data_IF_494216895028
#
_entry.id   IF_494216895028
#
_cell.length_a   1.000
_cell.length_b   1.000
_cell.length_c   1.000
_cell.angle_alpha   90.00
_cell.angle_beta   90.00
_cell.angle_gamma   90.00
#
_symmetry.space_group_name_H-M   'P 1'
#
loop_
_entity.id
_entity.type
_entity.pdbx_description
1 polymer ?
#
# COMPACT_ATOMS: atom_id res chain seq x y z
N UNK A 1 -2.79 15.40 -15.71
CA UNK A 1 -2.59 14.45 -14.75
C UNK A 1 -1.10 14.42 -14.42
N UNK A 2 -0.91 13.82 -13.40
CA UNK A 2 1.09 13.48 -13.02
C UNK A 2 1.25 12.32 -12.15
N UNK A 3 2.48 11.96 -11.88
CA UNK A 3 2.71 10.67 -11.29
C UNK A 3 3.96 11.21 -10.33
N UNK A 4 3.63 12.05 -9.42
CA UNK A 4 4.46 12.84 -8.34
C UNK A 4 4.77 12.15 -7.53
N UNK A 5 6.52 12.46 -7.64
CA UNK A 5 7.19 12.00 -6.66
C UNK A 5 8.51 12.70 -5.58
N UNK A 6 9.03 12.62 -4.72
CA UNK A 6 10.00 13.05 -3.30
C UNK A 6 11.25 12.45 -3.57
N UNK A 7 12.19 12.68 -3.93
CA UNK A 7 13.80 12.27 -3.89
C UNK A 7 14.28 12.74 -2.26
N UNK A 8 14.69 12.13 -1.94
CA UNK A 8 15.23 12.76 -0.52
C UNK A 8 16.39 12.10 -0.25
N UNK A 9 17.48 13.39 -0.02
CA UNK A 9 18.88 12.72 0.34
C UNK A 9 18.80 13.36 1.79
N UNK A 10 19.08 11.86 2.44
CA UNK A 10 19.37 12.38 3.97
C UNK A 10 21.11 12.31 4.12
N UNK A 11 21.44 13.70 4.72
CA UNK A 11 22.95 13.58 4.94
C UNK A 11 23.32 14.49 6.14
N UNK A 12 23.70 14.25 6.99
CA UNK A 12 24.37 14.64 8.20
C UNK A 12 22.94 15.79 9.19
N UNK A 13 22.26 14.63 9.00
CA UNK A 13 20.82 15.30 9.86
C UNK A 13 20.33 16.46 8.83
N UNK A 14 20.84 17.12 7.62
CA UNK A 14 19.80 17.57 6.42
C UNK A 14 19.10 16.79 5.33
N UNK A 15 17.96 16.87 5.55
CA UNK A 15 16.91 16.80 3.95
C UNK A 15 17.37 17.53 2.60
N UNK A 16 17.93 17.12 1.79
CA UNK A 16 17.34 17.89 0.36
C UNK A 16 16.65 16.84 -0.11
N UNK A 17 15.34 17.92 -0.63
CA UNK A 17 14.40 17.22 -1.26
C UNK A 17 14.37 17.18 -2.78
N UNK A 18 13.83 16.72 -3.48
CA UNK A 18 14.11 16.40 -4.70
C UNK A 18 12.08 16.28 -5.62
N UNK A 19 11.34 16.88 -6.46
CA UNK A 19 10.82 16.72 -6.87
C UNK A 19 10.76 16.41 -8.18
N UNK A 20 10.04 15.09 -8.85
CA UNK A 20 9.20 15.21 -10.04
C UNK A 20 7.95 14.81 -10.01
N UNK A 21 7.40 15.74 -11.66
CA UNK A 21 5.83 15.24 -11.77
C UNK A 21 5.61 14.20 -12.12
N UNK A 22 6.82 13.24 -12.65
CA UNK A 22 6.15 11.97 -13.32
C UNK A 22 7.38 10.81 -12.61
N UNK A 23 7.58 11.02 -11.42
CA UNK A 23 8.86 10.47 -10.62
C UNK A 23 8.47 8.99 -9.79
N UNK A 24 6.64 8.96 -9.65
CA UNK A 24 6.32 7.71 -9.04
C UNK A 24 6.10 6.51 -9.53
N UNK A 25 5.85 6.77 -11.18
CA UNK A 25 5.79 5.78 -12.45
C UNK A 25 7.28 5.04 -12.46
N UNK A 26 8.24 5.88 -12.60
CA UNK A 26 9.53 5.98 -12.46
C UNK A 26 10.43 5.27 -11.41
N UNK A 27 9.86 5.38 -9.96
CA UNK A 27 10.62 4.92 -9.02
C UNK A 27 11.72 3.53 -8.77
N UNK A 28 10.25 2.48 -9.61
CA UNK A 28 10.79 1.24 -9.93
C UNK A 28 12.43 0.73 -10.74
N UNK A 29 12.26 1.74 -11.92
CA UNK A 29 13.29 1.97 -12.66
C UNK A 29 14.53 2.65 -12.43
N UNK A 30 14.36 3.66 -12.02
CA UNK A 30 15.32 4.63 -11.41
C UNK A 30 16.32 3.61 -10.17
N UNK A 31 15.45 3.28 -9.35
CA UNK A 31 16.41 2.41 -7.96
C UNK A 31 17.00 0.99 -8.85
N UNK A 32 16.05 0.58 -9.44
CA UNK A 32 16.61 -0.53 -10.42
C UNK A 32 17.87 -0.53 -11.23
N UNK A 33 17.89 0.91 -11.76
CA UNK A 33 19.71 1.12 -12.29
C UNK A 33 20.69 1.69 -11.62
N UNK A 34 20.27 1.06 -10.22
CA UNK A 34 21.38 0.30 -9.70
C UNK A 34 22.23 2.11 -8.85
N UNK A 35 22.72 2.20 -7.84
CA UNK A 35 23.21 3.50 -7.09
C UNK A 35 23.39 4.70 -7.88
N UNK A 36 24.54 4.45 -8.80
CA UNK A 36 25.58 5.50 -9.56
C UNK A 36 24.44 6.42 -10.41
N UNK A 37 23.43 5.14 -11.07
CA UNK A 37 22.77 5.93 -12.32
C UNK A 37 21.50 6.54 -11.56
N UNK A 38 21.14 5.85 -10.02
CA UNK A 38 19.80 6.75 -9.29
C UNK A 38 20.39 8.31 -8.82
N UNK A 39 21.93 8.49 -7.97
CA UNK A 39 22.05 9.67 -8.18
C UNK A 39 22.47 10.53 -8.91
N UNK A 40 23.08 10.34 -10.25
CA UNK A 40 23.45 11.14 -11.10
C UNK A 40 21.86 11.39 -11.80
N UNK A 41 21.27 10.66 -12.31
CA UNK A 41 19.63 10.85 -12.06
C UNK A 41 18.79 12.39 -11.42
N UNK A 42 18.75 11.94 -9.85
CA UNK A 42 18.46 13.11 -9.10
C UNK A 42 18.51 14.40 -8.98
N UNK A 43 19.93 14.82 -9.87
CA UNK A 43 20.91 15.95 -10.44
C UNK A 43 20.16 16.66 -10.94
N UNK A 44 19.15 16.08 -12.46
CA UNK A 44 18.67 16.37 -13.22
C UNK A 44 16.94 16.97 -12.56
N UNK A 45 16.47 16.56 -11.29
CA UNK A 45 15.68 16.56 -10.56
C UNK A 45 15.65 18.51 -10.10
N UNK A 46 14.25 19.08 -10.14
CA UNK A 46 14.48 20.15 -9.65
C UNK A 46 14.14 20.26 -8.00
N UNK A 47 14.95 20.69 -7.54
CA UNK A 47 14.80 20.98 -5.81
C UNK A 47 13.94 21.83 -5.29
N UNK A 48 13.28 21.07 -3.85
CA UNK A 48 11.88 21.58 -3.49
C UNK A 48 12.75 21.90 -2.16
N UNK A 49 11.66 22.80 -1.41
CA UNK A 49 11.78 23.30 -0.11
C UNK A 49 10.83 22.50 1.19
N UNK A 50 9.77 21.84 -0.01
CA UNK A 50 9.13 21.07 0.85
C UNK A 50 8.46 19.64 -0.02
N UNK A 51 8.13 18.76 1.12
CA UNK A 51 7.33 17.64 0.26
C UNK A 51 6.20 18.11 -0.32
N UNK A 52 5.95 17.29 -1.75
CA UNK A 52 4.16 17.12 -1.75
C UNK A 52 2.97 16.93 -0.71
N UNK A 53 1.99 17.66 -0.94
CA UNK A 53 0.74 17.77 0.08
C UNK A 53 0.34 16.24 -0.38
N UNK A 54 -0.04 15.67 0.70
CA UNK A 54 0.27 13.50 0.97
C UNK A 54 -1.05 13.62 -0.33
N UNK A 55 -2.12 13.99 -0.30
CA UNK A 55 -3.26 13.82 -1.48
C UNK A 55 -2.35 13.93 -2.74
N UNK A 56 -1.51 14.45 -3.54
CA UNK A 56 -0.70 14.21 -4.74
C UNK A 56 0.68 13.68 -4.36
N UNK A 57 0.82 13.11 -3.48
CA UNK A 57 2.45 12.52 -3.23
C UNK A 57 1.86 11.01 -4.21
N UNK A 58 2.50 10.77 -4.79
CA UNK A 58 2.18 9.09 -5.48
C UNK A 58 3.77 8.29 -5.33
N UNK A 59 4.86 8.34 -4.78
CA UNK A 59 5.55 7.95 -4.92
C UNK A 59 6.74 8.41 -3.62
N UNK A 60 7.67 8.38 -2.93
CA UNK A 60 8.78 8.42 -2.21
C UNK A 60 9.80 7.90 -2.42
N UNK A 61 10.75 8.48 -2.26
CA UNK A 61 12.26 7.50 -1.75
C UNK A 61 13.03 8.81 -1.05
N UNK A 62 13.91 7.69 -0.42
CA UNK A 62 14.67 8.21 0.99
C UNK A 62 15.92 7.88 0.84
N UNK A 63 17.20 7.96 0.85
CA UNK A 63 18.64 7.51 0.69
C UNK A 63 18.71 8.09 1.85
N UNK A 64 19.22 7.50 3.31
CA UNK A 64 20.29 8.19 4.35
C UNK A 64 21.63 7.79 4.03
N UNK A 65 22.35 8.49 3.30
CA UNK A 65 23.90 8.38 3.06
C UNK A 65 24.57 7.79 3.99
N UNK A 66 24.35 8.17 5.50
CA UNK A 66 25.35 7.70 6.82
C UNK A 66 25.13 6.38 7.33
N UNK A 67 23.79 5.97 7.34
CA UNK A 67 23.06 4.74 7.64
C UNK A 67 23.25 3.88 6.66
N UNK A 68 23.18 4.30 5.27
CA UNK A 68 23.41 3.71 3.85
C UNK A 68 21.70 2.77 4.12
N UNK A 69 20.73 3.44 4.45
CA UNK A 69 19.24 3.38 4.15
C UNK A 69 18.32 3.48 2.79
N UNK A 70 18.46 2.66 2.20
CA UNK A 70 17.28 3.20 0.66
C UNK A 70 15.85 2.92 0.88
N UNK A 71 15.04 3.57 1.19
CA UNK A 71 13.55 3.23 1.92
C UNK A 71 12.36 4.15 0.95
N UNK A 72 11.46 3.37 0.35
CA UNK A 72 11.05 3.78 -0.87
C UNK A 72 9.40 3.33 -0.97
N UNK A 73 8.10 4.24 -1.13
CA UNK A 73 7.44 3.27 -1.85
C UNK A 73 6.80 3.92 -3.32
N UNK A 74 5.76 3.26 -3.86
CA UNK A 74 5.27 4.09 -4.86
C UNK A 74 3.63 3.52 -5.52
N UNK A 75 2.19 4.44 -6.10
CA UNK A 75 1.56 3.60 -6.26
C UNK A 75 1.67 2.64 -7.46
N UNK A 76 2.61 2.67 -8.43
CA UNK A 76 3.04 1.89 -9.13
C UNK A 76 3.68 0.68 -9.14
N UNK A 77 4.14 -0.24 -7.76
CA UNK A 77 4.42 -1.06 -7.19
C UNK A 77 3.42 -2.10 -7.16
N UNK A 78 3.20 -3.22 -7.39
CA UNK A 78 2.30 -4.45 -6.99
C UNK A 78 2.15 -4.36 -5.83
N UNK A 79 0.71 -4.88 -5.63
CA UNK A 79 0.09 -5.08 -4.38
C UNK A 79 0.34 -6.67 -4.42
N UNK A 80 0.74 -7.33 -4.75
CA UNK A 80 1.32 -8.52 -4.37
C UNK A 80 2.80 -9.28 -3.82
N UNK A 81 2.72 -9.86 -2.79
CA UNK A 81 3.70 -10.10 -1.80
C UNK A 81 4.75 -10.81 -2.57
N UNK A 82 4.79 -11.68 -3.27
CA UNK A 82 5.93 -12.26 -4.39
C UNK A 82 6.32 -11.48 -5.14
N UNK A 83 5.68 -10.60 -6.02
CA UNK A 83 6.51 -9.84 -6.72
C UNK A 83 7.51 -9.06 -6.17
N UNK A 84 6.60 -8.37 -5.00
CA UNK A 84 7.45 -7.04 -4.28
C UNK A 84 8.72 -8.34 -3.24
N UNK A 85 8.60 -9.34 -2.83
CA UNK A 85 9.80 -10.22 -2.51
C UNK A 85 10.76 -10.44 -3.69
N UNK A 86 10.04 -10.56 -4.78
CA UNK A 86 11.06 -10.82 -6.19
C UNK A 86 12.12 -9.39 -6.54
N UNK A 87 11.19 -8.75 -6.74
CA UNK A 87 12.08 -7.40 -6.52
C UNK A 87 12.80 -6.74 -5.99
N UNK A 88 12.11 -6.59 -4.61
CA UNK A 88 13.38 -6.62 -3.55
C UNK A 88 14.69 -7.25 -3.23
N UNK A 89 14.59 -8.54 -3.56
CA UNK A 89 15.74 -9.33 -3.85
C UNK A 89 16.81 -9.03 -4.98
N UNK A 90 15.87 -8.76 -6.17
CA UNK A 90 16.90 -8.26 -7.27
C UNK A 90 17.53 -6.96 -6.88
N UNK A 91 17.05 -6.26 -6.48
CA UNK A 91 17.39 -4.76 -6.40
C UNK A 91 18.31 -4.68 -5.50
N UNK A 92 18.18 -5.45 -4.18
CA UNK A 92 19.69 -5.56 -3.28
C UNK A 92 21.00 -6.15 -4.39
N UNK A 93 20.48 -6.45 -5.18
CA UNK A 93 22.36 -6.90 -6.30
C UNK A 93 22.30 -5.56 -6.27
N UNK A 94 22.08 -5.00 -6.54
CA UNK A 94 22.73 -3.44 -7.59
C UNK A 94 22.32 -2.61 -6.26
N UNK A 95 21.69 -2.77 -4.98
CA UNK A 95 22.59 -1.82 -3.96
C UNK A 95 23.11 -2.76 -2.83
N UNK A 96 24.79 -3.39 -3.31
CA UNK A 96 24.96 -3.70 -1.83
C UNK A 96 25.38 -3.82 -0.37
N UNK A 97 25.69 -2.51 -0.90
CA UNK A 97 26.02 -2.22 0.37
C UNK A 97 25.07 -1.24 1.00
N UNK A 98 23.88 -1.60 0.83
CA UNK A 98 22.71 -0.84 1.58
C UNK A 98 21.43 -1.80 1.91
N UNK A 99 20.76 -1.67 3.26
CA UNK A 99 19.61 -1.87 3.30
C UNK A 99 18.43 -1.27 2.38
N UNK A 100 17.65 -2.01 1.96
CA UNK A 100 16.58 -1.63 1.49
C UNK A 100 15.82 -1.57 1.83
N UNK A 101 14.81 -0.94 2.49
CA UNK A 101 13.59 -0.43 3.11
C UNK A 101 12.20 -0.29 2.56
N UNK A 102 11.27 -1.44 2.19
CA UNK A 102 9.73 -0.53 1.18
C UNK A 102 8.92 -0.57 2.92
N UNK A 103 8.72 0.96 2.15
CA UNK A 103 7.92 1.55 3.07
C UNK A 103 6.03 1.45 3.23
N UNK A 104 5.63 0.39 3.47
CA UNK A 104 4.19 -0.04 3.14
C UNK A 104 2.95 1.20 3.53
N UNK A 105 3.18 1.46 4.98
CA UNK A 105 2.06 2.52 5.22
C UNK A 105 2.39 4.33 5.13
N UNK A 106 3.17 4.32 3.70
CA UNK A 106 3.53 5.62 3.26
C UNK A 106 4.14 6.75 3.62
N UNK A 107 3.61 7.38 3.99
CA UNK A 107 3.94 8.42 4.91
C UNK A 107 4.41 8.45 6.34
N UNK A 108 3.03 7.13 7.01
CA UNK A 108 3.24 6.82 8.14
C UNK A 108 4.68 6.30 8.67
N UNK A 109 5.53 5.46 7.91
CA UNK A 109 6.47 4.86 8.08
C UNK A 109 8.03 6.24 7.22
N UNK A 110 6.83 6.72 6.48
CA UNK A 110 8.55 7.73 5.86
C UNK A 110 8.71 8.78 6.88
N UNK A 111 7.86 9.20 7.58
CA UNK A 111 7.55 10.49 8.41
C UNK A 111 8.79 10.29 9.85
N UNK A 112 8.73 9.39 10.37
CA UNK A 112 10.20 8.82 11.23
C UNK A 112 11.18 8.69 10.50
N UNK A 113 11.72 7.72 9.60
CA UNK A 113 13.11 8.13 8.74
C UNK A 113 13.11 9.46 8.58
N UNK A 114 12.82 10.30 8.08
CA UNK A 114 12.99 11.69 7.84
C UNK A 114 12.38 12.92 9.58
N UNK A 115 12.43 12.33 9.77
CA UNK A 115 12.31 12.81 11.47
C UNK A 115 11.31 14.28 11.51
N UNK A 116 10.58 14.08 10.88
CA UNK A 116 9.72 15.29 10.67
C UNK A 116 8.04 14.67 11.59
N UNK A 117 7.06 15.48 11.80
CA UNK A 117 5.91 15.24 12.21
C UNK A 117 4.83 15.38 11.30
N UNK A 118 4.89 14.55 10.16
CA UNK A 118 3.83 15.31 8.68
C UNK A 118 2.71 15.11 9.35
N UNK A 119 2.02 14.70 10.11
CA UNK A 119 0.76 13.67 9.75
C UNK A 119 0.24 15.24 10.80
N UNK A 120 0.69 15.60 12.59
CA UNK A 120 0.11 17.02 12.78
C UNK A 120 -0.24 17.99 12.19
N UNK A 121 0.72 18.17 11.23
CA UNK A 121 0.82 19.41 9.65
C UNK A 121 -0.33 19.47 8.96
N UNK A 122 -1.18 18.02 8.36
CA UNK A 122 -1.73 18.10 7.37
C UNK A 122 -3.22 17.90 7.88
N UNK A 123 -4.14 18.37 7.26
CA UNK A 123 -5.72 18.72 7.10
C UNK A 123 -5.87 17.15 6.32
N UNK A 124 -6.56 15.90 7.66
CA UNK A 124 -7.11 14.99 7.19
C UNK A 124 -8.37 15.28 6.34
N UNK A 125 -8.46 13.79 5.30
CA UNK A 125 -9.92 14.09 4.47
C UNK A 125 -10.75 13.83 5.37
N UNK A 126 -11.67 13.99 4.92
CA UNK A 126 -13.44 13.58 5.43
C UNK A 126 -13.92 12.42 4.94
N UNK A 127 -13.90 11.02 5.04
CA UNK A 127 -14.73 10.26 4.49
C UNK A 127 -16.04 10.09 4.77
N UNK A 128 -16.48 9.65 3.71
CA UNK A 128 -17.77 9.51 3.40
C UNK A 128 -18.43 8.14 4.02
N UNK A 129 -19.28 8.27 4.69
CA UNK A 129 -20.44 6.77 4.76
C UNK A 129 -21.12 6.71 4.26
N UNK A 130 -21.08 5.59 4.37
CA UNK A 130 -22.15 4.76 2.83
C UNK A 130 -23.42 4.55 3.98
N UNK A 131 -24.30 4.67 3.08
CA UNK A 131 -25.98 3.91 3.83
C UNK A 131 -25.89 2.21 3.78
N UNK A 132 -26.78 1.92 4.83
CA UNK A 132 -26.72 0.36 4.46
C UNK A 132 -27.22 0.05 3.27
N UNK A 133 -28.31 0.64 2.60
CA UNK A 133 -28.96 0.28 1.16
C UNK A 133 -27.92 0.25 0.35
N UNK A 134 -26.72 1.25 0.08
CA UNK A 134 -25.61 1.56 -0.35
C UNK A 134 -24.66 -0.01 -0.36
N UNK A 135 -24.31 -0.56 1.42
CA UNK A 135 -23.55 -1.54 1.19
C UNK A 135 -24.40 -2.68 0.42
N UNK A 136 -25.35 -3.11 1.02
CA UNK A 136 -26.02 -4.70 0.92
C UNK A 136 -26.45 -4.48 -0.73
N UNK A 137 -26.82 -3.38 -1.30
CA UNK A 137 -26.84 -3.32 -2.94
C UNK A 137 -25.98 -2.71 -3.73
N UNK A 138 -24.44 -3.41 -3.49
CA UNK A 138 -23.71 -2.74 -3.89
C UNK A 138 -22.93 -3.30 -5.37
N UNK A 139 -24.01 -3.46 -6.02
CA UNK A 139 -23.41 -3.70 -7.45
C UNK A 139 -23.46 -4.98 -7.96
N UNK A 140 -23.83 -5.52 -8.93
CA UNK A 140 -23.41 -7.23 -9.16
C UNK A 140 -22.00 -7.16 -9.72
N UNK A 141 -20.82 -8.16 -9.66
CA UNK A 141 -20.03 -8.50 -9.88
C UNK A 141 -19.24 -7.47 -10.93
N UNK A 142 -18.45 -6.55 -11.33
CA UNK A 142 -18.01 -6.15 -12.18
C UNK A 142 -16.60 -6.54 -12.28
N UNK A 143 -16.34 -6.33 -13.39
CA UNK A 143 -14.91 -7.30 -13.60
C UNK A 143 -14.02 -6.78 -12.65
N UNK A 144 -14.10 -5.53 -12.30
CA UNK A 144 -13.60 -4.33 -11.49
C UNK A 144 -13.68 -4.53 -10.17
N UNK A 145 -13.90 -5.59 -9.45
CA UNK A 145 -13.92 -5.07 -7.37
C UNK A 145 -13.29 -4.22 -7.15
N UNK A 146 -14.03 -3.38 -5.81
CA UNK A 146 -13.04 -2.34 -5.64
C UNK A 146 -12.31 -3.05 -4.36
N UNK A 147 -13.00 -3.72 -3.26
CA UNK A 147 -12.36 -4.30 -2.44
C UNK A 147 -12.67 -6.09 -2.28
N UNK A 148 -11.89 -6.79 -1.90
CA UNK A 148 -12.09 -7.93 -1.11
C UNK A 148 -11.97 -8.37 0.30
N UNK A 149 -12.59 -8.83 0.67
CA UNK A 149 -13.21 -8.25 2.50
C UNK A 149 -13.12 -9.78 2.61
N UNK A 150 -12.30 -10.23 4.04
CA UNK A 150 -12.06 -11.70 4.69
C UNK A 150 -12.81 -11.16 5.91
N UNK A 151 -13.57 -11.75 6.33
CA UNK A 151 -13.84 -11.80 8.08
C UNK A 151 -13.84 -13.20 8.59
N UNK A 152 -13.55 -13.10 9.53
CA UNK A 152 -13.03 -14.23 10.75
C UNK A 152 -13.98 -14.12 11.73
N UNK A 153 -14.25 -14.89 11.92
CA UNK A 153 -15.26 -15.03 13.30
C UNK A 153 -15.44 -16.71 13.85
N UNK A 154 -16.14 -16.84 15.37
CA UNK A 154 -16.35 -18.09 15.81
C UNK A 154 -16.69 -19.14 15.05
N UNK A 155 -17.53 -18.83 13.79
CA UNK A 155 -17.75 -20.07 12.78
C UNK A 155 -16.69 -20.10 11.38
N UNK A 156 -16.05 -19.53 11.30
CA UNK A 156 -15.55 -19.33 10.33
C UNK A 156 -14.40 -18.29 9.52
N UNK A 157 -14.06 -18.57 8.26
CA UNK A 157 -13.29 -17.48 7.20
C UNK A 157 -14.42 -17.23 6.26
N UNK A 158 -15.20 -16.12 6.51
CA UNK A 158 -15.89 -15.58 5.37
C UNK A 158 -15.37 -14.43 4.10
N UNK A 159 -15.55 -14.38 2.98
CA UNK A 159 -14.91 -14.01 2.03
C UNK A 159 -15.68 -13.25 0.64
N UNK A 160 -15.85 -12.11 0.68
CA UNK A 160 -16.72 -11.45 -0.21
C UNK A 160 -16.34 -10.38 -1.02
N UNK A 161 -16.56 -9.51 -2.39
CA UNK A 161 -16.16 -9.27 -2.88
C UNK A 161 -16.79 -7.67 -2.82
N UNK A 162 -16.39 -6.20 -2.75
CA UNK A 162 -17.48 -5.35 -3.01
C UNK A 162 -17.14 -4.71 -4.22
N UNK A 163 -17.98 -3.94 -5.01
CA UNK A 163 -17.98 -3.18 -6.22
C UNK A 163 -17.86 -1.94 -6.24
N UNK A 164 -18.51 -1.05 -5.46
CA UNK A 164 -18.86 0.36 -5.39
C UNK A 164 -17.82 1.01 -3.89
N UNK A 165 -18.30 -0.15 -3.31
CA UNK A 165 -18.04 0.26 -1.45
C UNK A 165 -16.56 0.24 -1.40
N UNK A 166 -15.70 1.28 -1.21
CA UNK A 166 -14.37 1.43 -1.01
C UNK A 166 -13.84 0.52 0.27
N UNK A 167 -12.55 0.48 0.68
CA UNK A 167 -11.64 0.50 2.29
C UNK A 167 -12.68 1.22 3.13
N UNK A 168 -12.45 2.24 2.59
CA UNK A 168 -12.94 3.67 3.26
C UNK A 168 -14.29 3.96 4.07
N UNK A 169 -15.27 3.48 2.61
CA UNK A 169 -16.35 3.24 2.68
C UNK A 169 -16.73 2.31 4.32
N UNK A 170 -16.09 1.22 4.21
CA UNK A 170 -16.81 -0.37 5.08
C UNK A 170 -16.06 0.47 6.31
N UNK A 171 -14.86 0.91 6.53
CA UNK A 171 -13.93 1.48 7.73
C UNK A 171 -15.16 2.63 8.28
N UNK A 172 -15.46 3.50 7.89
CA UNK A 172 -15.70 4.41 7.77
C UNK A 172 -17.51 4.51 8.36
N UNK A 173 -17.91 3.17 7.86
CA UNK A 173 -19.39 2.89 8.29
C UNK A 173 -19.28 2.35 9.62
N UNK A 174 -18.15 1.24 9.97
CA UNK A 174 -17.62 1.02 11.25
C UNK A 174 -17.97 -0.75 11.72
N UNK A 175 -18.08 -0.96 12.94
CA UNK A 175 -18.35 -2.84 13.06
C UNK A 175 -19.42 -3.27 12.69
N UNK A 176 -20.68 -2.45 12.46
CA UNK A 176 -21.63 -2.76 11.91
C UNK A 176 -21.70 -2.74 10.69
N UNK A 177 -20.96 -2.87 9.96
CA UNK A 177 -20.68 -3.32 8.26
C UNK A 177 -20.84 -4.52 8.45
N UNK A 178 -20.35 -5.61 9.61
CA UNK A 178 -19.48 -7.22 9.04
C UNK A 178 -21.20 -7.64 9.07
N UNK A 179 -22.45 -7.58 9.48
CA UNK A 179 -23.46 -8.22 9.04
C UNK A 179 -23.97 -7.58 7.81
N UNK A 180 -23.75 -6.53 7.31
CA UNK A 180 -24.03 -6.29 5.99
C UNK A 180 -23.33 -7.45 4.97
N UNK A 181 -22.02 -7.41 5.26
CA UNK A 181 -21.12 -7.91 4.59
C UNK A 181 -21.20 -9.15 4.24
N UNK A 182 -21.61 -9.74 5.42
CA UNK A 182 -22.13 -11.08 5.34
C UNK A 182 -23.43 -12.06 4.98
N UNK A 183 -24.43 -10.75 4.65
CA UNK A 183 -24.99 -10.80 3.58
C UNK A 183 -24.56 -11.10 2.47
N UNK A 184 -23.92 -10.65 1.29
CA UNK A 184 -23.05 -10.70 0.54
C UNK A 184 -23.15 -11.97 0.37
N UNK A 185 -22.88 -12.52 -1.23
CA UNK A 185 -22.47 -13.82 -1.75
C UNK A 185 -20.92 -14.06 -1.63
N UNK A 186 -20.90 -15.34 -0.65
CA UNK A 186 -19.45 -15.62 -0.36
C UNK A 186 -18.74 -16.10 -1.54
N UNK A 187 -17.51 -15.96 -1.92
CA UNK A 187 -16.21 -16.48 -2.83
C UNK A 187 -15.55 -17.63 -1.85
N UNK A 188 -14.71 -18.38 -2.64
CA UNK A 188 -13.48 -18.92 -2.51
C UNK A 188 -12.64 -17.79 -1.90
N UNK A 189 -11.55 -18.29 -1.23
CA UNK A 189 -10.54 -17.29 -1.25
C UNK A 189 -9.57 -17.76 -2.22
N UNK A 190 -8.98 -16.61 -2.85
CA UNK A 190 -8.47 -16.55 -4.03
C UNK A 190 -6.91 -16.40 -3.66
N UNK A 191 -6.25 -16.93 -4.86
CA UNK A 191 -4.54 -17.28 -5.00
C UNK A 191 -3.90 -15.87 -4.89
N UNK A 192 -2.74 -15.95 -4.93
CA UNK A 192 -2.32 -14.45 -4.90
C UNK A 192 -2.28 -14.07 -6.62
N UNK A 193 -2.27 -13.31 -7.12
CA UNK A 193 -2.72 -12.62 -8.78
C UNK A 193 -3.62 -13.77 -8.94
N UNK A 194 -5.13 -13.97 -8.27
CA UNK A 194 -6.10 -14.21 -8.95
C UNK A 194 -6.90 -13.24 -7.94
N UNK A 195 -6.60 -12.75 -6.92
CA UNK A 195 -7.09 -11.87 -6.74
C UNK A 195 -8.02 -10.63 -7.48
N UNK A 196 -9.26 -10.20 -7.84
CA UNK A 196 -9.44 -9.21 -8.86
C UNK A 196 -9.71 -7.65 -8.00
N UNK A 197 -9.71 -7.54 -6.63
CA UNK A 197 -9.85 -6.56 -5.80
C UNK A 197 -8.54 -5.89 -5.84
N UNK A 198 -7.92 -4.59 -5.58
CA UNK A 198 -6.57 -4.56 -5.30
C UNK A 198 -6.20 -4.22 -4.18
N UNK A 199 -7.38 -3.64 -3.58
CA UNK A 199 -7.49 -3.44 -1.58
C UNK A 199 -8.32 -4.47 -1.45
N UNK A 200 -7.67 -4.90 -0.32
CA UNK A 200 -8.46 -6.07 0.46
C UNK A 200 -8.22 -5.41 2.08
N UNK A 201 -9.23 -5.93 3.06
CA UNK A 201 -9.47 -5.96 4.17
C UNK A 201 -9.79 -7.23 4.61
N UNK A 202 -9.42 -7.32 5.54
CA UNK A 202 -9.38 -8.64 6.90
C UNK A 202 -10.22 -7.97 8.13
N UNK A 203 -10.88 -8.87 8.52
CA UNK A 203 -11.60 -8.27 10.06
C UNK A 203 -11.27 -9.61 10.73
N UNK A 204 -10.90 -9.87 11.93
CA UNK A 204 -10.89 -10.31 13.18
C UNK A 204 -11.92 -10.12 14.17
N UNK A 205 -13.18 -10.61 14.01
CA UNK A 205 -14.36 -10.33 15.23
C UNK A 205 -14.00 -10.52 16.21
N UNK A 206 -13.59 -11.41 16.50
CA UNK A 206 -12.97 -12.49 18.05
C UNK A 206 -11.64 -11.64 18.44
N UNK A 207 -10.44 -11.77 17.78
CA UNK A 207 -9.69 -10.80 18.26
C UNK A 207 -9.81 -8.86 18.41
N UNK A 208 -10.99 -8.44 17.73
CA UNK A 208 -10.88 -7.06 17.26
C UNK A 208 -9.26 -6.60 16.56
N UNK A 209 -9.39 -7.22 15.59
CA UNK A 209 -8.31 -6.90 14.37
C UNK A 209 -8.57 -6.78 13.13
N UNK A 210 -8.03 -5.42 12.72
CA UNK A 210 -8.35 -5.30 11.34
C UNK A 210 -6.72 -5.22 10.59
N UNK A 211 -6.92 -6.05 9.69
CA UNK A 211 -5.46 -5.58 8.27
C UNK A 211 -5.81 -4.90 7.38
N UNK A 212 -5.34 -3.86 6.94
CA UNK A 212 -5.45 -3.09 5.39
C UNK A 212 -4.68 -3.13 4.65
N UNK A 213 -4.35 -4.23 3.68
CA UNK A 213 -3.14 -4.37 2.61
C UNK A 213 -3.31 -2.65 1.41
N UNK A 214 -3.96 -1.68 2.36
CA UNK A 214 -3.82 -0.23 1.75
C UNK A 214 -3.08 0.32 2.84
N UNK A 215 -2.41 1.90 1.94
CA UNK A 215 -2.02 3.10 3.39
C UNK A 215 -3.17 3.99 2.80
N UNK A 216 -3.92 4.57 3.40
CA UNK A 216 -5.04 5.44 3.91
C UNK A 216 -4.85 6.37 4.84
N UNK A 217 -4.24 7.57 4.25
CA UNK A 217 -4.15 8.60 5.18
C UNK A 217 -5.31 8.98 6.18
N UNK A 218 -4.78 9.02 7.34
CA UNK A 218 -6.29 9.73 8.22
C UNK A 218 -7.36 8.83 8.20
N UNK A 219 -6.93 7.59 7.87
CA UNK A 219 -8.54 6.97 7.71
C UNK A 219 -8.74 6.49 9.56
N UNK A 220 -7.49 6.41 10.14
CA UNK A 220 -7.62 5.57 11.42
C UNK A 220 -8.03 6.51 12.89
N UNK A 221 -7.36 7.59 12.11
CA UNK A 221 -7.14 8.76 13.21
C UNK A 221 -8.79 9.52 13.31
N UNK A 222 -9.59 9.33 12.21
CA UNK A 222 -10.73 9.66 12.24
C UNK A 222 -12.02 8.61 12.67
N UNK A 223 -11.52 7.26 11.99
CA UNK A 223 -12.76 6.23 12.30
C UNK A 223 -12.42 5.30 13.01
N UNK A 224 -11.34 5.32 14.05
CA UNK A 224 -11.22 4.48 15.39
C UNK A 224 -12.45 4.53 16.33
N UNK A 225 -13.10 5.26 16.29
CA UNK A 225 -14.17 5.56 17.18
C UNK A 225 -15.16 4.68 16.58
N UNK A 226 -15.67 4.51 15.32
CA UNK A 226 -16.54 3.48 15.00
C UNK A 226 -16.48 1.98 15.11
N UNK A 227 -14.85 1.50 15.32
CA UNK A 227 -14.40 0.26 15.68
C UNK A 227 -14.01 0.28 17.13
N UNK A 228 -14.77 0.27 18.00
CA UNK A 228 -14.27 0.19 19.60
C UNK A 228 -13.71 -1.06 20.37
N UNK A 229 -12.46 -0.83 20.73
CA UNK A 229 -11.83 -1.87 21.08
C UNK A 229 -11.07 -2.76 19.69
N UNK A 230 -10.99 -2.46 18.57
CA UNK A 230 -10.22 -2.69 17.36
C UNK A 230 -8.88 -2.24 17.44
N UNK A 231 -7.75 -3.01 17.13
CA UNK A 231 -6.55 -2.55 16.70
C UNK A 231 -6.43 -2.53 15.14
N UNK A 232 -6.00 -1.68 14.39
CA UNK A 232 -5.34 -1.77 13.18
C UNK A 232 -4.09 -2.04 12.66
N UNK A 233 -3.66 -2.94 11.75
CA UNK A 233 -2.55 -2.75 11.21
C UNK A 233 -3.14 -2.21 9.37
N UNK A 234 -2.61 -1.32 8.66
CA UNK A 234 -2.55 -1.11 7.39
C UNK A 234 -1.10 -0.78 6.78
N UNK A 235 -1.04 -1.22 5.43
CA UNK A 235 0.10 -1.09 4.74
C UNK A 235 -0.16 -1.35 3.71
N UNK A 236 0.47 -1.57 2.12
CA UNK A 236 0.51 -2.14 0.92
C UNK A 236 1.59 -3.11 1.11
N UNK A 237 1.57 -4.12 2.10
CA UNK A 237 2.45 -5.61 2.60
C UNK A 237 2.42 -6.22 1.50
N UNK A 238 1.20 -6.28 0.68
CA UNK A 238 1.11 -7.21 -0.18
C UNK A 238 0.20 -8.22 0.21
N UNK A 239 -0.61 -9.28 -0.65
CA UNK A 239 -1.62 -10.14 -0.38
C UNK A 239 -1.05 -11.42 0.56
N UNK A 240 -0.37 -12.23 0.12
CA UNK A 240 0.23 -12.95 1.14
C UNK A 240 0.48 -12.60 2.51
N UNK A 241 1.53 -11.67 2.45
CA UNK A 241 1.32 -10.93 3.78
C UNK A 241 0.78 -10.48 4.81
N UNK A 242 -0.44 -9.64 4.32
CA UNK A 242 -1.73 -9.39 4.71
C UNK A 242 -2.46 -10.87 5.27
N UNK A 243 -2.49 -12.02 4.54
CA UNK A 243 -3.14 -13.27 4.96
C UNK A 243 -2.16 -13.43 5.77
N UNK A 244 -0.73 -14.01 6.48
CA UNK A 244 0.13 -14.21 6.84
C UNK A 244 -0.09 -13.32 8.34
N UNK A 245 -0.38 -12.21 7.96
CA UNK A 245 -0.34 -11.18 9.34
C UNK A 245 -1.96 -11.29 10.49
N UNK A 246 -2.85 -12.11 9.10
CA UNK A 246 -4.17 -12.49 9.30
C UNK A 246 -4.09 -14.02 10.49
N UNK A 247 -2.72 -14.61 10.14
CA UNK A 247 -2.61 -15.86 10.51
C UNK A 247 -3.40 -16.92 9.72
N UNK A 248 -3.82 -16.72 8.59
CA UNK A 248 -4.21 -17.65 7.59
C UNK A 248 -3.28 -18.07 6.96
N UNK A 249 -3.18 -19.57 6.43
CA UNK A 249 -2.06 -20.52 5.90
C UNK A 249 -2.16 -19.75 4.27
N UNK A 250 -0.64 -19.74 4.02
CA UNK A 250 -0.52 -19.12 2.75
C UNK A 250 0.46 -20.28 2.38
N UNK A 251 0.25 -21.36 2.93
CA UNK A 251 0.94 -22.20 1.50
C UNK A 251 0.23 -23.10 0.75
N UNK A 252 0.96 -22.63 -0.65
CA UNK A 252 0.43 -23.32 -1.57
C UNK A 252 -0.94 -21.89 -2.83
N UNK A 253 -0.39 -20.91 -1.75
CA UNK A 253 -1.73 -19.50 -2.08
C UNK A 253 -0.34 -18.64 -3.02
N UNK A 254 0.56 -18.64 -3.31
CA UNK A 254 1.54 -18.51 -4.37
C UNK A 254 1.47 -17.99 -5.89
N UNK A 255 1.38 -16.85 -6.09
CA UNK A 255 1.38 -16.53 -7.52
C UNK A 255 2.03 -17.26 -8.12
N UNK A 256 2.30 -17.60 -9.23
CA UNK A 256 2.82 -18.70 -10.39
C UNK A 256 4.18 -17.60 -10.58
N UNK A 257 5.36 -18.76 -10.66
CA UNK A 257 6.69 -17.93 -11.16
C UNK A 257 6.59 -17.17 -12.35
N UNK A 258 6.41 -17.94 -13.15
CA UNK A 258 5.91 -17.05 -14.73
C UNK A 258 4.82 -15.46 -14.63
N UNK A 259 4.07 -15.42 -13.78
CA UNK A 259 3.37 -14.41 -13.33
C UNK A 259 4.54 -13.47 -12.58
N UNK A 260 5.17 -13.83 -11.81
CA UNK A 260 6.15 -13.03 -10.69
C UNK A 260 6.54 -12.66 -11.63
N UNK A 261 7.51 -13.23 -12.76
CA UNK A 261 8.50 -12.90 -13.50
C UNK A 261 8.10 -11.80 -14.83
N UNK A 262 7.04 -12.07 -15.05
CA UNK A 262 5.74 -10.83 -16.23
C UNK A 262 5.70 -9.39 -15.56
N UNK A 263 5.38 -10.00 -13.91
CA UNK A 263 4.78 -8.68 -13.44
C UNK A 263 6.41 -7.78 -12.85
N UNK A 264 7.26 -8.48 -12.93
CA UNK A 264 8.81 -7.86 -12.25
C UNK A 264 9.35 -7.07 -13.58
N UNK A 265 9.26 -7.44 -14.80
CA UNK A 265 9.48 -7.20 -16.10
C UNK A 265 8.72 -5.71 -16.21
N UNK A 266 7.22 -5.92 -15.92
CA UNK A 266 6.32 -4.78 -16.22
C UNK A 266 7.40 -3.35 -15.04
N UNK A 267 7.65 -3.71 -14.16
CA UNK A 267 7.95 -2.76 -12.85
C UNK A 267 9.22 -2.23 -13.45
N UNK A 268 10.53 -2.82 -13.69
CA UNK A 268 11.36 -2.28 -14.71
C UNK A 268 11.55 -1.67 -15.73
N UNK A 269 10.64 -1.81 -16.69
CA UNK A 269 10.37 -1.77 -18.35
C UNK A 269 9.37 -0.20 -18.16
N UNK A 270 8.79 -0.11 -17.39
CA UNK A 270 7.48 1.21 -17.35
C UNK A 270 7.73 2.09 -18.98
N UNK A 271 7.24 1.85 -19.77
CA UNK A 271 7.54 2.66 -20.66
C UNK A 271 6.33 3.97 -19.86
N UNK A 272 7.11 5.41 -20.27
CA UNK A 272 6.06 6.36 -19.82
C UNK A 272 5.01 6.02 -21.19
N UNK A 273 3.88 5.80 -21.02
CA UNK A 273 3.05 6.23 -21.88
C UNK A 273 2.81 7.85 -22.30
#
# INVERSE_FOLDING_TARGET
MGSRANYIIKSKGLLTIYYNKWGACQITQDLYSGEDNFFESLKKHQRSDSLIEYGWMEGLVIADMEAKHLAFWSFDMENETSVLRYFMANLQERWPDWQLIYLPNYIYDAAPFMGIDYISGTTIYQFKTPTEEEIINDGEADEYPFALVLIRDNIGLFVTETNYITLENIISYGKEAIPLLKRRKSIPLPHEGDARAKNQLFIDVENKHLVINDSIFGLWETMSCKWPEYTLKMGCMGYLAMLAEANINIVGMEMSQEKVLAAFEKLIKNNPA
#
